data_IF_785713662075
#
_entry.id   IF_785713662075
#
_cell.length_a   1.000
_cell.length_b   1.000
_cell.length_c   1.000
_cell.angle_alpha   90.00
_cell.angle_beta   90.00
_cell.angle_gamma   90.00
#
_symmetry.space_group_name_H-M   'P 1'
#
loop_
_entity.id
_entity.type
_entity.pdbx_description
1 polymer ?
#
# COMPACT_ATOMS: atom_id res chain seq x y z
N UNK A 1 -20.20 -0.41 0.31
CA UNK A 1 -20.72 -0.45 -0.96
C UNK A 1 -19.73 0.77 -1.61
N UNK A 2 -20.82 1.87 -1.95
CA UNK A 2 -20.10 3.42 -2.80
C UNK A 2 -19.10 3.57 -1.93
N UNK A 3 -18.99 3.90 -0.68
CA UNK A 3 -18.18 4.50 0.88
C UNK A 3 -16.83 4.13 0.63
N UNK A 4 -17.03 2.55 0.57
CA UNK A 4 -15.51 2.06 0.62
C UNK A 4 -14.77 1.90 -0.55
N UNK A 5 -15.47 2.11 -1.94
CA UNK A 5 -14.90 1.77 -2.94
C UNK A 5 -14.19 3.59 -3.19
N UNK A 6 -15.09 4.28 -2.55
CA UNK A 6 -14.52 5.87 -2.95
C UNK A 6 -12.92 5.98 -2.22
N UNK A 7 -13.08 5.41 -0.86
CA UNK A 7 -11.75 5.34 0.22
C UNK A 7 -11.11 4.45 -0.14
N UNK A 8 -10.76 3.55 -1.04
CA UNK A 8 -10.15 2.82 -1.94
C UNK A 8 -9.29 3.96 -2.79
N UNK A 9 -10.10 4.38 -3.48
CA UNK A 9 -9.69 5.38 -4.30
C UNK A 9 -8.90 6.43 -4.01
N UNK A 10 -9.78 6.98 -2.71
CA UNK A 10 -8.92 8.24 -2.26
C UNK A 10 -7.46 7.73 -1.84
N UNK A 11 -7.48 6.43 -1.34
CA UNK A 11 -6.14 5.94 -0.71
C UNK A 11 -4.94 5.50 -1.67
N UNK A 12 -5.70 5.34 -2.82
CA UNK A 12 -4.92 4.80 -4.08
C UNK A 12 -4.29 5.91 -4.35
N UNK A 13 -5.61 7.02 -5.09
CA UNK A 13 -5.00 8.57 -5.17
C UNK A 13 -4.19 9.13 -4.55
N UNK A 14 -4.21 8.85 -3.20
CA UNK A 14 -2.88 9.79 -2.35
C UNK A 14 -1.75 8.99 -2.62
N UNK A 15 -1.65 7.86 -2.47
CA UNK A 15 -0.37 6.98 -3.06
C UNK A 15 0.39 7.86 -3.79
N UNK A 16 -0.65 7.42 -5.03
CA UNK A 16 -0.07 7.89 -6.17
C UNK A 16 1.01 9.55 -6.34
N UNK A 17 0.07 10.56 -5.58
CA UNK A 17 0.60 11.82 -5.70
C UNK A 17 1.72 11.93 -4.54
N UNK A 18 1.88 10.72 -3.30
CA UNK A 18 3.13 10.55 -2.90
C UNK A 18 4.20 10.42 -3.50
N UNK A 19 3.76 9.23 -4.07
CA UNK A 19 4.63 8.64 -5.00
C UNK A 19 5.84 9.14 -5.99
N UNK A 20 4.61 10.18 -6.65
CA UNK A 20 5.05 11.10 -8.35
C UNK A 20 5.61 12.66 -7.25
N UNK A 21 5.24 12.73 -5.98
CA UNK A 21 5.87 13.83 -5.34
C UNK A 21 7.71 13.49 -5.33
N UNK A 22 8.01 12.59 -5.33
CA UNK A 22 9.24 12.11 -5.07
C UNK A 22 10.51 12.99 -3.78
N UNK A 23 9.81 13.33 -2.98
CA UNK A 23 10.09 13.79 -1.60
C UNK A 23 10.72 12.79 -0.87
N UNK A 24 9.67 11.91 -0.31
CA UNK A 24 9.55 11.12 0.30
C UNK A 24 10.20 9.61 -0.16
N UNK A 25 10.79 8.81 1.10
CA UNK A 25 11.36 8.02 0.41
C UNK A 25 9.99 6.81 0.24
N UNK A 26 10.34 6.04 -1.05
CA UNK A 26 9.22 5.11 -1.61
C UNK A 26 8.55 3.71 -0.86
N UNK A 27 9.80 3.67 0.00
CA UNK A 27 9.42 2.35 1.04
C UNK A 27 8.01 2.92 2.01
N UNK A 28 8.83 4.61 2.49
CA UNK A 28 7.98 5.16 3.76
C UNK A 28 6.50 5.57 3.74
N UNK A 29 5.87 6.34 1.93
CA UNK A 29 4.91 6.27 1.33
C UNK A 29 4.45 4.66 1.14
N UNK A 30 5.20 3.85 0.60
CA UNK A 30 4.21 2.63 0.79
C UNK A 30 3.52 1.84 2.17
N UNK A 31 5.02 2.07 3.07
CA UNK A 31 4.28 1.86 4.57
C UNK A 31 3.71 2.31 5.12
N UNK A 32 3.56 3.72 5.39
CA UNK A 32 2.56 4.31 5.31
C UNK A 32 0.84 4.39 4.57
N UNK A 33 0.92 3.97 3.76
CA UNK A 33 -0.23 3.94 2.93
C UNK A 33 -0.40 2.33 3.76
N UNK A 34 -0.14 1.82 3.98
CA UNK A 34 -0.36 0.14 4.27
C UNK A 34 -1.10 0.08 5.97
N UNK A 35 -0.04 0.99 6.35
CA UNK A 35 -0.74 1.09 7.78
C UNK A 35 -2.19 1.80 8.10
N UNK A 36 -2.26 3.18 6.74
CA UNK A 36 -3.54 3.82 6.80
C UNK A 36 -4.99 2.90 6.11
N UNK A 37 -4.46 2.10 5.48
CA UNK A 37 -5.60 1.52 4.96
C UNK A 37 -5.70 0.35 5.75
N UNK A 38 -5.19 -0.26 6.11
CA UNK A 38 -5.56 -1.19 7.79
C UNK A 38 -6.14 -0.62 9.19
N UNK A 39 -5.95 0.67 9.40
CA UNK A 39 -6.36 1.43 10.30
C UNK A 39 -7.85 1.67 9.79
N UNK A 40 -8.37 2.16 8.60
CA UNK A 40 -9.55 2.88 8.31
C UNK A 40 -10.62 1.54 8.09
N UNK A 41 -9.61 0.28 8.33
CA UNK A 41 -10.69 -0.95 8.23
C UNK A 41 -10.69 -1.32 6.72
N UNK A 42 -10.13 -0.99 5.84
CA UNK A 42 -10.39 -1.23 4.06
C UNK A 42 -9.30 -2.77 3.92
N UNK A 43 -8.50 -3.20 4.30
CA UNK A 43 -7.89 -4.43 5.03
C UNK A 43 -7.91 -5.01 6.32
N UNK A 44 -8.42 -5.80 6.42
CA UNK A 44 -8.34 -7.07 7.26
C UNK A 44 -6.83 -6.86 8.37
N UNK A 45 -6.66 -6.46 9.15
CA UNK A 45 -5.66 -6.72 10.22
C UNK A 45 -4.88 -8.32 9.86
N UNK A 46 -4.90 -9.08 9.62
CA UNK A 46 -4.85 -10.18 9.06
C UNK A 46 -4.15 -10.53 8.18
N UNK A 47 -4.41 -9.95 6.98
CA UNK A 47 -4.80 -10.07 5.67
C UNK A 47 -3.57 -8.94 5.62
N UNK A 48 -3.05 -7.57 6.24
CA UNK A 48 -2.27 -6.85 5.84
C UNK A 48 -1.09 -7.06 5.20
N UNK A 49 -0.43 -8.10 5.57
CA UNK A 49 1.07 -7.98 5.34
C UNK A 49 0.89 -9.42 3.85
N UNK A 50 -0.38 -10.05 3.37
CA UNK A 50 -0.52 -11.03 2.34
C UNK A 50 0.09 -10.47 0.93
N UNK A 51 -0.09 -9.29 0.75
CA UNK A 51 0.39 -8.51 -0.55
C UNK A 51 1.77 -8.70 -0.74
N UNK A 52 2.81 -9.02 0.49
CA UNK A 52 4.88 -8.93 0.69
C UNK A 52 4.50 -10.71 0.47
N UNK A 53 3.47 -11.65 0.66
CA UNK A 53 3.83 -13.20 0.47
C UNK A 53 2.86 -13.21 -0.93
N UNK A 54 3.28 -12.41 -2.21
CA UNK A 54 2.69 -13.03 -3.50
C UNK A 54 4.28 -13.08 -4.15
N UNK A 55 4.24 -14.41 -4.94
CA UNK A 55 5.36 -15.08 -5.56
C UNK A 55 6.03 -13.56 -5.98
N UNK A 56 5.31 -12.71 -7.12
CA UNK A 56 6.29 -11.86 -7.48
C UNK A 56 7.05 -10.70 -6.87
N UNK A 57 6.52 -10.33 -5.79
CA UNK A 57 7.43 -9.02 -4.63
C UNK A 57 8.42 -10.16 -4.54
N UNK A 58 8.18 -11.51 -3.78
CA UNK A 58 9.59 -12.36 -3.46
C UNK A 58 10.60 -12.50 -4.51
N UNK A 59 10.25 -11.99 -5.88
CA UNK A 59 10.98 -12.49 -6.84
C UNK A 59 11.94 -11.25 -7.03
N UNK A 60 11.25 -9.77 -6.82
CA UNK A 60 11.57 -8.75 -6.98
C UNK A 60 12.60 -8.52 -5.35
N UNK A 61 12.48 -9.14 -4.42
CA UNK A 61 13.53 -8.45 -3.16
C UNK A 61 14.74 -9.87 -3.68
N UNK A 62 14.58 -10.70 -3.78
CA UNK A 62 15.53 -11.65 -4.09
C UNK A 62 16.39 -11.34 -5.14
N UNK A 63 16.09 -10.39 -6.67
CA UNK A 63 17.06 -10.22 -7.16
C UNK A 63 17.45 -8.78 -6.48
N UNK A 64 17.27 -8.10 -6.29
CA UNK A 64 17.56 -6.85 -5.62
C UNK A 64 18.70 -7.14 -4.10
N UNK A 65 19.11 -8.53 -3.93
CA UNK A 65 20.14 -8.36 -2.99
C UNK A 65 21.59 -8.72 -3.56
#
# INVERSE_FOLDING_TARGET
MTTELMLIFVVLGAVFVLLIWGRIRYDLVAFSALIVATAIGLVPTDEMFSGFGHSAVAIIALVLI
#
